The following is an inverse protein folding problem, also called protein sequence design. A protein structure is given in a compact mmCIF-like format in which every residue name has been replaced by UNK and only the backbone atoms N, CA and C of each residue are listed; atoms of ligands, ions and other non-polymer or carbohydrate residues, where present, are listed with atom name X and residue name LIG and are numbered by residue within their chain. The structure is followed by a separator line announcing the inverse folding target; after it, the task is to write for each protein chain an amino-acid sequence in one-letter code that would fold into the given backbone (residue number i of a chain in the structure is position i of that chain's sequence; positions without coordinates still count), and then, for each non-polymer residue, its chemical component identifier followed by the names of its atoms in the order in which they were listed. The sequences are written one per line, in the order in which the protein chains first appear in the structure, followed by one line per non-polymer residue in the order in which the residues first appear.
data_IF_926836541815
#
_entry.id   IF_926836541815
#
_cell.length_a   1.000
_cell.length_b   1.000
_cell.length_c   1.000
_cell.angle_alpha   90.00
_cell.angle_beta   90.00
_cell.angle_gamma   90.00
#
_symmetry.space_group_name_H-M   'P 1'
#
loop_
_entity.id
_entity.type
_entity.pdbx_description
1 polymer ?
#
# COMPACT_ATOMS: atom_id res chain seq x y z
N UNK A 1 -19.32 -21.13 14.16
CA UNK A 1 -18.78 -19.86 14.85
C UNK A 1 -17.85 -19.35 13.66
N UNK A 2 -18.50 -17.82 14.19
CA UNK A 2 -17.40 -17.14 12.85
C UNK A 2 -16.29 -17.31 13.18
N UNK A 3 -15.47 -17.70 11.84
CA UNK A 3 -13.95 -18.20 12.27
C UNK A 3 -13.42 -16.33 12.25
N UNK A 4 -12.08 -16.41 12.84
CA UNK A 4 -11.49 -15.33 13.10
C UNK A 4 -10.80 -14.58 11.43
N UNK A 5 -11.10 -13.55 11.22
CA UNK A 5 -9.41 -13.35 9.69
C UNK A 5 -8.32 -13.18 10.65
N UNK A 6 -7.50 -13.45 9.28
CA UNK A 6 -5.98 -13.50 9.80
C UNK A 6 -5.52 -12.07 9.28
N UNK A 7 -6.31 -11.61 8.76
CA UNK A 7 -5.38 -10.04 7.82
C UNK A 7 -7.32 -9.53 7.30
N UNK A 8 -7.25 -8.29 8.08
CA UNK A 8 -8.46 -7.30 7.63
C UNK A 8 -8.05 -5.82 7.01
N UNK A 9 -8.36 -5.40 5.86
CA UNK A 9 -7.40 -4.28 5.52
C UNK A 9 -8.53 -3.46 5.88
N UNK A 10 -8.30 -2.08 5.79
CA UNK A 10 -9.39 -0.97 6.16
C UNK A 10 -8.43 0.61 5.13
N UNK A 11 -9.10 1.02 4.51
CA UNK A 11 -9.03 1.61 3.91
C UNK A 11 -9.83 2.55 2.41
N UNK A 12 -9.71 3.54 2.10
CA UNK A 12 -10.51 3.76 0.78
C UNK A 12 -10.17 2.68 -0.55
N UNK A 13 -10.90 2.59 -1.49
CA UNK A 13 -11.06 1.80 -2.53
C UNK A 13 -11.50 2.79 -3.97
N UNK A 14 -10.73 2.61 -5.05
CA UNK A 14 -10.78 3.69 -6.02
C UNK A 14 -11.10 2.45 -7.37
N UNK A 15 -11.00 3.17 -8.35
CA UNK A 15 -10.80 2.95 -9.59
C UNK A 15 -9.92 3.69 -10.22
N UNK A 16 -8.98 3.04 -10.95
CA UNK A 16 -8.04 3.41 -11.65
C UNK A 16 -8.01 3.20 -13.10
N UNK A 17 -8.05 4.15 -13.86
CA UNK A 17 -8.19 4.14 -15.81
C UNK A 17 -6.79 4.55 -16.03
N UNK A 18 -6.24 3.73 -16.41
CA UNK A 18 -4.62 3.96 -16.84
C UNK A 18 -4.75 4.83 -18.19
N UNK A 19 -4.68 5.57 -18.62
CA UNK A 19 -4.72 6.21 -20.33
C UNK A 19 -2.84 6.33 -20.73
N UNK A 20 -3.27 5.65 -21.94
CA UNK A 20 -1.95 5.79 -22.37
C UNK A 20 -1.71 6.94 -23.39
N UNK A 21 -0.85 8.31 -23.05
CA UNK A 21 -1.28 9.17 -23.42
C UNK A 21 -0.34 9.27 -25.18
N UNK A 22 -1.14 9.55 -25.86
CA UNK A 22 -0.23 9.89 -27.34
C UNK A 22 1.44 10.64 -27.24
N UNK A 23 2.40 10.51 -28.09
CA UNK A 23 3.53 11.05 -27.41
C UNK A 23 3.28 12.22 -28.14
N UNK A 24 2.34 12.57 -29.51
CA UNK A 24 2.60 13.43 -30.44
C UNK A 24 1.30 14.51 -30.26
N UNK A 25 0.78 13.94 -29.12
CA UNK A 25 -0.58 15.03 -28.57
C UNK A 25 -0.24 15.62 -27.55
N UNK A 26 1.19 15.29 -26.52
CA UNK A 26 1.25 15.77 -25.25
C UNK A 26 2.90 16.15 -25.17
N UNK A 27 3.16 16.68 -24.61
CA UNK A 27 4.66 16.74 -24.26
C UNK A 27 4.88 17.18 -22.97
N UNK A 28 6.06 16.62 -22.22
CA UNK A 28 7.00 17.09 -21.27
C UNK A 28 7.95 17.94 -21.28
N UNK A 29 8.41 18.90 -20.09
CA UNK A 29 9.32 19.94 -20.22
C UNK A 29 9.90 19.24 -18.73
N UNK A 30 11.48 19.74 -18.46
CA UNK A 30 11.94 19.96 -17.59
C UNK A 30 12.30 20.85 -16.91
N UNK A 31 12.38 21.54 -15.80
CA UNK A 31 12.48 22.94 -15.09
C UNK A 31 13.82 22.73 -14.72
N UNK A 32 14.56 23.14 -15.64
CA UNK A 32 16.51 22.91 -15.35
C UNK A 32 16.77 23.42 -13.99
N UNK A 33 15.78 24.15 -12.93
CA UNK A 33 16.79 24.36 -11.73
C UNK A 33 16.06 23.74 -10.56
N UNK A 34 14.56 22.80 -10.73
CA UNK A 34 14.13 22.36 -10.06
C UNK A 34 14.18 20.73 -10.18
N UNK A 35 14.54 20.20 -11.45
CA UNK A 35 14.34 18.79 -12.33
C UNK A 35 13.20 18.27 -11.99
N UNK A 36 11.73 19.35 -12.06
CA UNK A 36 10.57 18.87 -11.68
C UNK A 36 10.31 18.52 -13.57
N UNK A 37 9.40 17.72 -13.67
CA UNK A 37 8.50 17.70 -14.96
C UNK A 37 7.42 17.95 -15.20
N UNK A 38 6.82 18.45 -15.99
CA UNK A 38 5.62 19.04 -16.48
C UNK A 38 5.18 18.45 -17.59
N UNK A 39 3.80 17.61 -17.40
CA UNK A 39 3.24 17.57 -18.89
C UNK A 39 2.20 18.47 -19.22
N UNK A 40 2.57 18.96 -20.59
CA UNK A 40 2.00 19.48 -21.35
C UNK A 40 1.22 19.53 -22.28
N UNK A 41 -0.80 19.79 -22.23
CA UNK A 41 -2.05 19.40 -23.19
C UNK A 41 -1.84 20.59 -23.82
N UNK A 42 -2.64 20.34 -25.06
CA UNK A 42 -2.86 21.98 -25.45
C UNK A 42 -4.35 22.04 -25.37
N UNK A 43 -4.43 23.05 -24.47
CA UNK A 43 -5.99 23.69 -24.03
C UNK A 43 -6.86 23.80 -24.97
N UNK A 44 -8.08 22.94 -24.81
CA UNK A 44 -9.43 23.07 -25.60
C UNK A 44 -9.04 22.08 -26.96
N UNK A 45 -8.05 21.47 -26.87
CA UNK A 45 -8.10 20.52 -28.17
C UNK A 45 -8.75 18.88 -27.86
N UNK A 46 -9.20 18.26 -28.65
CA UNK A 46 -9.28 17.00 -28.68
C UNK A 46 -8.39 16.40 -28.90
N UNK A 47 -7.55 15.40 -28.12
CA UNK A 47 -6.38 15.01 -28.21
C UNK A 47 -6.54 13.60 -28.13
N UNK A 48 -6.42 12.78 -29.25
CA UNK A 48 -5.87 10.90 -28.82
C UNK A 48 -4.91 10.28 -27.82
N UNK A 49 -5.73 9.34 -27.73
CA UNK A 49 -4.48 8.57 -26.86
C UNK A 49 -4.30 6.93 -27.13
N UNK A 50 -3.73 6.13 -26.83
CA UNK A 50 -3.30 5.18 -27.55
C UNK A 50 -3.72 4.09 -27.26
N UNK A 51 -4.12 3.75 -25.52
CA UNK A 51 -5.24 2.78 -25.02
C UNK A 51 -5.22 3.25 -23.24
N UNK A 52 -6.36 2.58 -22.96
CA UNK A 52 -7.10 2.39 -21.98
C UNK A 52 -7.13 1.29 -21.08
N UNK A 53 -6.48 0.76 -19.79
CA UNK A 53 -6.98 -0.19 -19.03
C UNK A 53 -7.68 0.17 -18.25
N UNK A 54 -8.96 0.13 -17.21
CA UNK A 54 -9.49 -0.01 -16.51
C UNK A 54 -9.81 -0.91 -15.04
N UNK A 55 -8.93 -0.34 -13.78
CA UNK A 55 -8.48 -1.70 -12.92
C UNK A 55 -9.96 -1.06 -12.19
N UNK A 56 -10.51 -1.94 -11.59
CA UNK A 56 -11.44 -1.99 -10.75
C UNK A 56 -11.04 -2.18 -9.39
N UNK A 57 -11.75 -1.59 -8.13
CA UNK A 57 -10.97 -1.60 -6.46
C UNK A 57 -9.63 -2.55 -6.45
N UNK A 58 -8.92 -1.09 -6.79
CA UNK A 58 -7.48 -0.34 -6.49
C UNK A 58 -7.33 0.12 -4.77
N UNK A 59 -6.60 0.48 -4.82
CA UNK A 59 -6.21 1.33 -3.67
C UNK A 59 -5.25 0.05 -2.54
N UNK A 60 -4.51 1.53 -1.51
CA UNK A 60 -3.62 0.38 -0.90
C UNK A 60 -4.23 -0.59 0.01
N UNK A 61 -5.37 -0.41 0.46
CA UNK A 61 -5.87 -1.57 1.48
C UNK A 61 -6.65 -2.40 0.48
N UNK A 62 -7.35 -2.18 -0.46
CA UNK A 62 -7.79 -3.25 -1.57
C UNK A 62 -6.54 -4.05 -2.26
N UNK A 63 -5.71 -3.51 -2.86
CA UNK A 63 -4.30 -4.33 -3.01
C UNK A 63 -3.45 -4.85 -1.96
N UNK A 64 -3.61 -4.87 -0.73
CA UNK A 64 -3.44 -5.54 0.21
C UNK A 64 -3.92 -6.58 1.01
N UNK A 65 -5.10 -6.61 0.57
CA UNK A 65 -6.10 -7.58 0.59
C UNK A 65 -6.47 -8.53 0.06
N UNK A 66 -6.12 -7.94 -1.23
CA UNK A 66 -5.77 -9.04 -2.31
C UNK A 66 -4.33 -10.16 -1.84
N UNK A 67 -3.10 -9.12 -2.42
CA UNK A 67 -2.07 -9.87 -1.77
C UNK A 67 -2.08 -10.51 -1.00
N UNK A 68 -2.47 -10.68 0.48
CA UNK A 68 -2.33 -11.07 1.55
C UNK A 68 -3.49 -12.31 1.36
N UNK A 69 -4.82 -12.91 0.40
CA UNK A 69 -5.42 -13.36 0.49
C UNK A 69 -4.82 -14.71 -0.57
N UNK A 70 -3.96 -13.88 -1.59
CA UNK A 70 -3.28 -14.96 -2.86
C UNK A 70 -2.12 -15.64 -1.93
N UNK A 71 -1.53 -14.73 -1.10
CA UNK A 71 -0.66 -15.63 0.21
C UNK A 71 -1.21 -16.30 1.18
N UNK A 72 -2.30 -16.79 1.01
CA UNK A 72 -2.86 -18.22 1.67
C UNK A 72 -4.04 -17.49 3.01
N UNK A 73 -3.98 -16.08 3.41
CA UNK A 73 -4.75 -15.68 4.45
C UNK A 73 -5.91 -15.18 3.82
N UNK A 74 -6.83 -15.41 5.19
CA UNK A 74 -8.24 -15.37 5.26
C UNK A 74 -8.74 -13.97 5.33
N UNK A 75 -8.87 -13.17 4.36
CA UNK A 75 -8.65 -11.84 3.87
C UNK A 75 -10.02 -10.98 4.30
N UNK A 76 -10.17 -10.04 4.87
CA UNK A 76 -11.26 -8.91 4.32
C UNK A 76 -10.96 -7.67 3.91
N UNK A 77 -11.98 -6.86 3.71
CA UNK A 77 -11.71 -5.31 3.37
C UNK A 77 -12.85 -4.48 3.88
N UNK A 78 -12.59 -3.76 4.99
CA UNK A 78 -13.47 -2.93 4.96
C UNK A 78 -13.39 -1.61 4.18
N UNK A 79 -14.23 -0.89 3.77
CA UNK A 79 -13.96 0.35 2.66
C UNK A 79 -15.74 0.84 2.53
N UNK A 80 -15.58 1.79 1.94
CA UNK A 80 -16.77 2.61 1.32
C UNK A 80 -16.77 2.72 -0.55
N UNK A 81 -18.08 2.47 -0.78
CA UNK A 81 -18.36 2.37 -2.16
C UNK A 81 -19.71 3.25 -2.55
N UNK A 82 -19.90 3.98 -3.36
CA UNK A 82 -20.82 4.13 -3.94
C UNK A 82 -21.80 3.40 -4.41
N UNK A 83 -23.08 3.45 -4.06
CA UNK A 83 -24.07 2.75 -4.86
C UNK A 83 -24.23 3.05 -6.63
N UNK A 84 -23.23 3.07 -7.24
CA UNK A 84 -23.30 2.77 -8.46
C UNK A 84 -22.88 1.75 -8.98
N UNK A 85 -22.89 2.18 -10.70
CA UNK A 85 -22.21 0.30 -11.80
C UNK A 85 -21.08 0.45 -11.28
N UNK A 86 -19.63 1.72 -10.99
CA UNK A 86 -18.43 1.19 -10.23
C UNK A 86 -18.51 0.27 -9.38
N UNK A 87 -19.23 0.62 -8.36
CA UNK A 87 -19.12 0.42 -6.58
C UNK A 87 -19.77 -1.01 -7.04
N UNK A 88 -20.35 -1.76 -7.86
CA UNK A 88 -21.17 -2.91 -7.88
C UNK A 88 -19.57 -3.83 -8.69
N UNK A 89 -19.21 -2.86 -9.94
CA UNK A 89 -18.10 -3.74 -10.49
C UNK A 89 -16.79 -4.11 -9.28
N UNK A 90 -16.28 -3.21 -8.55
CA UNK A 90 -15.39 -3.01 -7.35
C UNK A 90 -16.30 -4.27 -6.48
N UNK A 91 -17.47 -4.06 -6.46
CA UNK A 91 -17.63 -5.17 -5.43
C UNK A 91 -17.35 -6.63 -5.68
N UNK A 92 -18.12 -7.10 -7.00
CA UNK A 92 -17.88 -8.31 -7.61
C UNK A 92 -16.41 -8.58 -8.13
N UNK A 93 -15.19 -7.58 -8.59
CA UNK A 93 -13.95 -7.97 -8.79
C UNK A 93 -13.17 -8.31 -7.11
N UNK A 94 -13.65 -7.89 -6.40
CA UNK A 94 -13.37 -8.18 -4.81
C UNK A 94 -13.92 -9.68 -4.57
N UNK A 95 -14.91 -10.21 -4.72
CA UNK A 95 -15.53 -11.25 -4.89
C UNK A 95 -14.77 -12.35 -5.44
N UNK A 96 -14.71 -11.97 -6.83
CA UNK A 96 -13.77 -12.85 -7.71
C UNK A 96 -12.64 -13.29 -7.42
N UNK A 97 -11.54 -12.72 -6.55
CA UNK A 97 -10.49 -12.06 -6.14
C UNK A 97 -10.22 -12.87 -4.40
N UNK A 98 -11.47 -13.34 -4.24
CA UNK A 98 -11.92 -14.62 -2.83
C UNK A 98 -12.36 -13.04 -1.67
N UNK A 99 -11.91 -12.16 -1.89
CA UNK A 99 -11.69 -11.26 -0.64
C UNK A 99 -13.43 -10.70 -0.21
N UNK A 100 -13.48 -11.32 1.56
CA UNK A 100 -14.77 -11.49 2.23
C UNK A 100 -14.58 -9.76 2.11
N UNK A 101 -16.72 -9.94 1.56
CA UNK A 101 -16.80 -8.28 1.19
C UNK A 101 -17.90 -7.93 2.40
N UNK A 102 -18.00 -8.74 3.82
CA UNK A 102 -18.98 -8.40 4.74
C UNK A 102 -18.41 -6.72 5.29
N UNK A 103 -17.69 -6.37 4.89
CA UNK A 103 -17.28 -4.82 5.73
C UNK A 103 -17.50 -3.95 4.28
N UNK A 104 -18.12 -3.99 2.97
CA UNK A 104 -17.87 -3.21 2.08
C UNK A 104 -19.15 -2.54 1.91
N UNK A 105 -19.25 -1.64 1.88
CA UNK A 105 -20.60 -0.51 2.31
C UNK A 105 -20.48 0.02 1.25
N UNK A 106 -21.75 -0.12 0.38
CA UNK A 106 -22.40 0.62 -0.48
C UNK A 106 -23.04 1.88 -0.23
N UNK A 107 -23.25 2.86 -0.75
CA UNK A 107 -23.78 4.49 -0.39
C UNK A 107 -24.69 4.97 -1.39
N UNK A 108 -26.40 5.11 -1.11
CA UNK A 108 -27.00 5.62 -2.29
C UNK A 108 -26.44 7.04 -2.24
N UNK A 109 -26.72 7.66 -3.06
CA UNK A 109 -26.58 8.67 -4.00
C UNK A 109 -24.72 9.65 -3.98
N UNK A 110 -24.45 8.23 -3.54
CA UNK A 110 -22.76 8.56 -3.41
C UNK A 110 -22.28 7.87 -4.81
N UNK A 111 -21.32 8.74 -5.55
CA UNK A 111 -19.78 7.75 -6.47
C UNK A 111 -19.01 6.97 -6.04
N UNK A 112 -18.54 6.04 -6.84
CA UNK A 112 -17.59 5.41 -6.19
C UNK A 112 -15.91 5.98 -6.48
N UNK A 113 -15.04 6.05 -6.06
CA UNK A 113 -13.75 7.21 -5.87
C UNK A 113 -13.25 6.55 -7.19
N UNK A 114 -12.95 7.58 -8.06
CA UNK A 114 -12.33 7.37 -9.42
C UNK A 114 -11.13 8.47 -9.55
N UNK A 115 -10.21 7.33 -10.20
CA UNK A 115 -8.35 7.91 -10.34
C UNK A 115 -8.74 7.73 -12.31
N UNK A 116 -7.74 9.11 -12.83
CA UNK A 116 -7.58 8.93 -14.14
C UNK A 116 -5.54 8.71 -14.54
N UNK A 117 -4.99 7.90 -14.39
CA UNK A 117 -3.82 7.73 -14.49
C UNK A 117 -3.47 8.08 -15.79
N UNK A 118 -2.78 9.31 -16.38
CA UNK A 118 -2.43 9.48 -17.13
C UNK A 118 -0.74 9.45 -17.33
N UNK A 119 -0.52 7.96 -18.34
CA UNK A 119 0.57 7.70 -18.46
C UNK A 119 1.62 8.05 -19.43
N UNK A 120 2.70 8.77 -19.68
CA UNK A 120 3.64 9.25 -20.10
C UNK A 120 5.08 8.16 -20.07
N UNK A 121 5.76 7.64 -21.55
CA UNK A 121 6.58 6.75 -21.13
C UNK A 121 6.16 5.78 -19.54
N UNK A 122 7.48 6.14 -19.08
CA UNK A 122 7.53 5.47 -17.27
C UNK A 122 6.71 6.20 -16.32
N UNK A 123 6.92 7.53 -17.13
CA UNK A 123 5.98 8.49 -15.93
C UNK A 123 4.57 8.52 -15.61
N UNK A 124 3.79 9.22 -15.11
CA UNK A 124 2.40 9.04 -14.60
C UNK A 124 2.09 10.79 -14.00
N UNK A 125 0.94 11.20 -14.20
CA UNK A 125 0.25 11.81 -13.54
C UNK A 125 -1.10 11.39 -13.00
N UNK A 126 -1.42 11.74 -11.92
CA UNK A 126 -2.92 10.94 -11.36
C UNK A 126 -4.05 11.89 -10.81
N UNK A 127 -4.71 12.14 -12.00
CA UNK A 127 -6.58 12.81 -11.69
C UNK A 127 -6.80 12.38 -10.36
N UNK A 128 -6.81 13.01 -9.05
CA UNK A 128 -7.82 11.92 -8.18
C UNK A 128 -9.33 12.71 -7.96
N UNK A 129 -10.14 11.92 -7.93
CA UNK A 129 -11.52 12.33 -7.62
C UNK A 129 -12.24 11.19 -6.19
N UNK A 130 -12.69 11.97 -4.69
CA UNK A 130 -12.41 11.02 -3.49
C UNK A 130 -14.08 11.83 -3.22
N UNK A 131 -15.29 10.61 -2.86
CA UNK A 131 -15.96 11.17 -2.52
C UNK A 131 -16.20 11.25 -0.74
N UNK A 132 -16.61 11.86 -0.37
CA UNK A 132 -16.98 11.81 1.19
C UNK A 132 -17.69 10.89 1.62
N UNK A 133 -16.70 10.06 2.25
CA UNK A 133 -17.51 8.46 2.99
C UNK A 133 -17.80 8.51 4.52
N UNK A 134 -18.79 8.24 4.94
CA UNK A 134 -18.61 7.99 6.69
C UNK A 134 -17.17 6.82 7.01
N UNK A 135 -16.42 7.22 7.84
CA UNK A 135 -15.81 5.90 8.16
C UNK A 135 -16.22 5.52 9.41
N UNK A 136 -16.35 3.99 9.93
CA UNK A 136 -17.14 3.52 11.34
C UNK A 136 -16.19 2.47 11.10
N UNK A 137 -16.12 1.85 13.05
CA UNK A 137 -15.62 0.73 13.09
C UNK A 137 -16.19 -0.21 12.72
N UNK A 138 -16.05 -1.15 11.89
CA UNK A 138 -16.79 -2.44 11.92
C UNK A 138 -16.65 -3.20 13.66
N UNK A 139 -18.01 -3.70 13.67
CA UNK A 139 -18.61 -4.84 15.05
C UNK A 139 -18.27 -6.24 14.54
N UNK A 140 -17.00 -6.37 14.94
CA UNK A 140 -15.81 -7.71 14.18
C UNK A 140 -16.32 -8.80 15.66
N UNK A 141 -17.40 -9.57 15.22
CA UNK A 141 -17.94 -11.10 16.20
C UNK A 141 -16.80 -11.94 16.51
N UNK A 142 -15.52 -11.16 16.30
CA UNK A 142 -13.73 -11.99 16.45
C UNK A 142 -13.02 -10.73 16.11
N UNK A 143 -12.33 -10.75 16.62
CA UNK A 143 -10.84 -9.16 16.79
C UNK A 143 -9.86 -9.92 15.51
N UNK A 144 -10.10 -9.83 14.60
CA UNK A 144 -8.77 -10.03 13.34
C UNK A 144 -7.28 -10.39 14.13
N UNK A 145 -6.42 -11.35 13.29
CA UNK A 145 -5.46 -11.42 13.81
C UNK A 145 -4.75 -9.92 13.49
N UNK A 146 -4.65 -9.40 12.28
CA UNK A 146 -3.99 -8.39 11.56
C UNK A 146 -5.17 -7.39 11.42
N UNK A 147 -4.90 -6.14 11.67
CA UNK A 147 -5.99 -4.65 10.94
C UNK A 147 -4.67 -3.95 10.03
N UNK A 148 -4.93 -3.87 8.60
CA UNK A 148 -4.30 -3.32 8.03
C UNK A 148 -4.53 -1.83 7.50
N UNK A 149 -4.24 -1.02 8.72
CA UNK A 149 -4.93 0.41 7.81
C UNK A 149 -3.87 1.09 7.02
N UNK A 150 -4.45 1.67 6.07
CA UNK A 150 -4.11 2.63 5.04
C UNK A 150 -4.99 4.19 4.77
N UNK A 151 -4.51 4.52 3.56
CA UNK A 151 -5.35 5.51 3.00
C UNK A 151 -6.82 5.77 3.17
N UNK A 152 -7.21 6.81 3.96
CA UNK A 152 -8.47 7.08 3.88
C UNK A 152 -8.42 8.76 3.75
N UNK A 153 -9.35 9.40 3.75
CA UNK A 153 -9.38 10.60 3.84
C UNK A 153 -9.33 11.60 4.64
N UNK A 154 -9.11 12.88 4.13
CA UNK A 154 -8.69 14.16 4.98
C UNK A 154 -9.37 14.12 6.71
N UNK A 155 -11.25 14.06 6.32
CA UNK A 155 -11.98 13.72 7.24
C UNK A 155 -12.22 12.48 8.21
N UNK A 156 -11.14 11.61 8.01
CA UNK A 156 -11.19 10.03 8.61
C UNK A 156 -10.34 10.85 10.01
N UNK A 157 -9.99 11.75 10.72
CA UNK A 157 -9.34 11.92 11.79
C UNK A 157 -9.66 11.59 12.72
N UNK A 158 -10.93 11.47 13.40
CA UNK A 158 -11.97 10.75 14.55
C UNK A 158 -11.40 9.37 14.44
N UNK A 159 -11.57 8.63 13.18
CA UNK A 159 -12.02 7.26 12.69
C UNK A 159 -10.08 6.63 13.42
N UNK A 160 -8.93 7.75 12.99
CA UNK A 160 -7.87 7.23 13.52
C UNK A 160 -8.12 7.30 15.03
N UNK A 161 -8.41 7.66 15.92
CA UNK A 161 -8.35 7.68 17.64
C UNK A 161 -9.10 6.81 17.74
N UNK A 162 -10.37 6.30 17.03
CA UNK A 162 -11.06 5.19 17.20
C UNK A 162 -10.47 4.01 17.49
N UNK A 163 -9.78 3.70 15.92
CA UNK A 163 -8.96 2.65 15.75
C UNK A 163 -8.24 2.45 17.02
N UNK A 164 -7.21 3.61 17.24
CA UNK A 164 -6.19 3.60 18.17
C UNK A 164 -6.81 2.99 19.39
N UNK A 165 -7.84 3.26 19.66
CA UNK A 165 -8.57 2.85 21.02
C UNK A 165 -9.17 0.99 20.83
N UNK A 166 -9.44 1.08 19.74
CA UNK A 166 -9.82 -0.14 19.34
C UNK A 166 -8.57 -1.41 19.71
N UNK A 167 -7.28 -0.79 18.83
CA UNK A 167 -6.31 -1.83 19.28
C UNK A 167 -6.15 -1.89 20.58
N UNK A 168 -6.28 -1.20 21.22
CA UNK A 168 -5.77 -1.27 23.04
C UNK A 168 -6.45 -2.30 23.35
N UNK A 169 -8.02 -2.48 23.33
CA UNK A 169 -9.10 -3.17 23.76
C UNK A 169 -8.94 -4.54 23.41
N UNK A 170 -8.32 -5.13 22.35
CA UNK A 170 -8.24 -5.86 21.87
C UNK A 170 -6.99 -6.89 21.36
N UNK A 171 -7.08 -7.85 21.32
CA UNK A 171 -5.65 -9.07 20.75
C UNK A 171 -5.92 -9.16 19.49
N UNK A 172 -4.93 -7.76 18.57
CA UNK A 172 -5.36 -7.37 17.31
C UNK A 172 -3.78 -6.60 17.22
N UNK A 173 -3.14 -7.21 15.68
CA UNK A 173 -2.13 -6.42 15.38
C UNK A 173 -2.33 -5.13 14.37
N UNK A 174 -1.72 -4.19 14.78
CA UNK A 174 -1.93 -2.94 13.77
C UNK A 174 -0.77 -3.02 13.06
N UNK A 175 -0.78 -3.02 11.60
CA UNK A 175 -0.33 -2.52 10.54
C UNK A 175 -0.52 -1.19 10.35
N UNK A 176 -0.14 -0.32 9.87
CA UNK A 176 0.13 1.13 9.60
C UNK A 176 0.71 1.54 8.43
N UNK A 177 0.07 1.77 7.46
CA UNK A 177 1.16 2.28 6.13
C UNK A 177 -0.08 3.37 5.58
N UNK A 178 0.69 4.49 5.95
CA UNK A 178 -0.31 5.82 5.83
C UNK A 178 -0.36 6.29 4.14
N UNK A 179 -1.25 6.95 4.00
CA UNK A 179 -1.57 7.94 2.61
C UNK A 179 -0.76 8.96 2.73
N UNK A 180 -1.00 9.82 1.62
CA UNK A 180 -0.67 11.08 1.75
C UNK A 180 -1.56 12.28 2.52
N UNK A 181 -2.67 11.88 2.94
CA UNK A 181 -3.35 12.61 4.00
C UNK A 181 -3.09 12.17 5.28
N UNK A 182 -2.48 11.16 5.31
CA UNK A 182 -1.85 10.96 6.67
C UNK A 182 -0.75 11.68 6.97
N UNK A 183 -0.07 11.23 6.01
CA UNK A 183 1.00 11.70 5.85
C UNK A 183 1.27 13.79 6.21
N UNK A 184 0.48 14.70 5.35
CA UNK A 184 0.04 15.23 5.78
C UNK A 184 0.16 15.73 6.79
N UNK A 185 -1.14 14.87 7.51
CA UNK A 185 -1.27 15.28 9.01
C UNK A 185 -0.25 15.22 10.25
N UNK A 186 0.52 14.57 9.86
CA UNK A 186 1.75 14.21 10.69
C UNK A 186 1.69 13.33 11.74
N UNK A 187 2.84 13.39 12.59
CA UNK A 187 3.10 12.42 13.76
C UNK A 187 1.97 13.03 14.92
N UNK A 188 2.11 14.06 15.59
CA UNK A 188 1.77 14.73 16.78
C UNK A 188 0.02 14.33 16.63
N UNK A 189 -0.66 14.60 15.50
CA UNK A 189 -1.93 14.59 15.17
C UNK A 189 -2.34 13.09 15.16
N UNK A 190 -1.32 12.04 14.86
CA UNK A 190 -1.83 10.78 14.78
C UNK A 190 -0.66 9.67 16.11
N UNK A 191 -0.51 10.58 17.40
CA UNK A 191 0.19 9.70 18.59
C UNK A 191 0.01 8.63 18.60
N UNK A 192 -1.65 8.89 18.92
CA UNK A 192 -2.04 7.63 19.61
C UNK A 192 -2.14 6.21 18.87
N UNK A 193 -2.29 6.38 17.66
CA UNK A 193 -2.27 5.73 16.41
C UNK A 193 -0.71 4.45 16.46
N UNK A 194 0.23 5.99 16.21
CA UNK A 194 1.52 5.26 15.81
C UNK A 194 2.39 4.76 17.36
N UNK A 195 1.60 5.32 18.18
CA UNK A 195 2.32 4.28 19.92
C UNK A 195 1.21 3.27 20.02
N UNK A 196 0.30 2.61 19.16
CA UNK A 196 -0.30 1.26 19.30
C UNK A 196 0.23 0.17 17.53
N UNK A 197 0.90 1.06 16.91
CA UNK A 197 1.13 0.17 15.63
C UNK A 197 2.16 -0.56 15.82
N UNK A 198 1.94 -1.88 15.70
CA UNK A 198 2.59 -3.21 15.55
C UNK A 198 3.57 -3.46 14.42
N UNK A 199 3.30 -3.11 13.53
CA UNK A 199 4.13 -2.69 11.77
C UNK A 199 3.60 -0.97 11.00
N UNK A 200 5.16 -0.74 10.92
CA UNK A 200 4.70 0.82 10.00
C UNK A 200 5.48 0.50 8.85
N UNK A 201 4.51 1.14 7.66
CA UNK A 201 5.76 1.26 6.77
C UNK A 201 5.70 2.31 5.95
N UNK A 202 6.47 2.74 5.24
CA UNK A 202 6.84 4.60 4.87
C UNK A 202 8.14 4.34 3.93
N UNK A 203 8.18 4.85 2.80
CA UNK A 203 9.26 4.79 2.62
C UNK A 203 9.80 6.23 2.49
N UNK A 204 11.95 6.22 2.47
CA UNK A 204 12.73 7.09 2.73
C UNK A 204 12.34 8.42 2.94
N UNK A 205 11.79 9.04 1.85
CA UNK A 205 10.99 10.39 1.33
C UNK A 205 9.99 10.77 2.42
N UNK A 206 8.80 9.62 2.72
CA UNK A 206 7.83 9.75 3.53
C UNK A 206 8.61 9.61 5.11
N UNK A 207 9.31 9.18 5.17
CA UNK A 207 10.20 8.81 6.25
C UNK A 207 10.83 10.14 7.15
N UNK A 208 11.85 10.75 5.97
CA UNK A 208 12.32 12.29 6.65
C UNK A 208 10.95 13.07 6.26
N UNK A 209 10.28 13.35 5.74
CA UNK A 209 9.02 14.36 6.01
C UNK A 209 8.21 13.96 6.87
N UNK A 210 7.92 12.90 7.18
CA UNK A 210 6.96 12.81 8.80
C UNK A 210 8.06 13.40 10.32
N UNK A 211 9.63 12.81 10.15
CA UNK A 211 10.73 12.99 10.68
C UNK A 211 11.17 14.30 11.01
N UNK A 212 10.70 15.18 9.83
CA UNK A 212 11.00 16.62 9.28
C UNK A 212 12.57 16.40 9.74
N UNK A 213 13.41 15.69 8.68
CA UNK A 213 14.55 15.44 8.88
C UNK A 213 15.47 15.28 7.37
N UNK A 214 16.38 15.64 7.52
CA UNK A 214 17.28 15.40 6.26
C UNK A 214 18.43 13.91 6.34
N UNK A 215 17.80 13.45 7.65
CA UNK A 215 18.87 11.76 7.40
C UNK A 215 18.80 11.00 6.70
N UNK A 216 19.67 10.97 6.43
CA UNK A 216 20.17 9.93 4.69
C UNK A 216 20.20 8.10 5.88
N UNK A 217 20.98 8.17 6.88
CA UNK A 217 20.90 7.01 7.28
C UNK A 217 19.50 6.07 8.03
N UNK A 218 18.93 5.33 7.08
CA UNK A 218 17.92 5.12 7.16
C UNK A 218 17.79 4.31 8.68
N UNK A 219 18.67 3.62 9.26
CA UNK A 219 18.21 2.77 10.80
C UNK A 219 18.29 3.83 11.56
N UNK A 220 18.48 5.16 11.68
CA UNK A 220 18.78 6.04 12.44
C UNK A 220 16.91 6.42 12.70
N UNK A 221 16.51 6.66 11.27
CA UNK A 221 14.89 6.86 11.39
C UNK A 221 14.17 6.13 11.75
N UNK A 222 14.42 4.84 11.67
CA UNK A 222 13.83 3.28 12.08
C UNK A 222 13.32 3.42 13.63
N UNK A 223 14.36 3.89 14.30
CA UNK A 223 14.40 4.08 15.95
C UNK A 223 13.94 5.07 16.46
N UNK A 224 13.77 6.17 15.57
CA UNK A 224 12.97 7.50 15.61
C UNK A 224 11.46 6.85 15.90
N UNK A 225 11.08 5.91 14.85
CA UNK A 225 10.04 5.42 14.86
C UNK A 225 9.42 4.53 16.23
N UNK A 226 10.50 3.23 16.38
CA UNK A 226 10.59 3.39 17.75
C UNK A 226 10.08 3.76 19.15
N UNK A 227 11.17 4.81 18.83
CA UNK A 227 10.88 6.16 20.02
C UNK A 227 9.29 6.17 20.11
N UNK A 228 8.69 6.56 19.31
CA UNK A 228 7.38 6.99 19.08
C UNK A 228 6.32 5.62 19.90
N UNK A 229 7.00 4.56 19.70
CA UNK A 229 6.15 3.31 20.09
C UNK A 229 6.20 2.34 19.17
N UNK A 230 6.45 2.40 17.56
CA UNK A 230 6.04 1.34 16.64
C UNK A 230 7.22 0.18 17.16
N UNK A 231 6.36 -1.17 16.99
CA UNK A 231 6.98 -2.31 17.32
C UNK A 231 8.19 -2.62 16.13
N UNK A 232 7.58 -2.63 14.64
CA UNK A 232 8.46 -2.97 13.84
C UNK A 232 7.96 -2.06 12.82
N UNK A 233 8.98 -0.84 12.82
CA UNK A 233 9.11 -0.19 11.78
C UNK A 233 9.80 -0.65 10.58
N UNK A 234 9.35 -0.25 9.38
CA UNK A 234 9.94 -1.09 8.25
C UNK A 234 9.88 0.68 7.25
N UNK A 235 11.07 0.62 6.68
CA UNK A 235 11.43 1.64 5.55
C UNK A 235 11.19 1.18 4.33
N UNK A 236 11.24 1.14 2.99
CA UNK A 236 11.73 1.04 1.90
C UNK A 236 12.40 2.16 1.32
N UNK A 237 13.48 1.90 0.67
CA UNK A 237 14.38 2.97 -0.17
C UNK A 237 14.35 2.40 -2.03
N UNK A 238 13.82 2.41 -2.21
CA UNK A 238 13.42 1.91 -3.98
C UNK A 238 14.86 1.21 -4.15
N UNK A 239 15.46 1.09 -5.09
CA UNK A 239 16.81 0.40 -5.52
C UNK A 239 17.52 -0.25 -4.46
N UNK A 240 17.57 0.70 -3.23
CA UNK A 240 18.59 0.95 -2.24
C UNK A 240 17.69 -0.78 -1.13
N UNK A 241 16.94 -0.92 -1.58
CA UNK A 241 15.74 -2.46 -0.74
C UNK A 241 15.19 -1.78 0.04
N UNK A 242 15.43 -2.40 1.44
CA UNK A 242 14.53 -2.40 2.18
C UNK A 242 14.93 -2.91 3.46
N UNK A 243 14.47 -2.32 4.79
CA UNK A 243 14.97 -2.08 6.42
C UNK A 243 13.88 -2.42 7.10
N UNK A 244 13.99 -2.80 8.43
CA UNK A 244 13.98 -3.03 9.58
C UNK A 244 14.41 -3.14 11.14
N UNK A 245 13.71 -2.56 11.91
CA UNK A 245 14.42 -2.80 13.01
C UNK A 245 13.36 -3.62 13.80
N UNK A 246 13.82 -4.50 14.26
CA UNK A 246 13.06 -5.85 14.90
C UNK A 246 12.89 -5.55 16.54
N UNK A 247 11.87 -6.56 17.17
CA UNK A 247 11.96 -6.32 18.66
C UNK A 247 12.71 -6.30 19.50
N UNK A 248 14.07 -6.87 19.04
CA UNK A 248 15.29 -7.29 19.69
C UNK A 248 16.23 -5.80 19.32
N UNK A 249 15.82 -4.77 18.38
CA UNK A 249 16.47 -3.49 18.22
C UNK A 249 17.55 -3.90 17.46
N UNK A 250 17.49 -5.04 16.54
CA UNK A 250 18.51 -5.61 15.41
C UNK A 250 17.95 -4.94 13.87
N UNK A 251 18.74 -4.26 13.75
CA UNK A 251 18.70 -3.54 12.51
C UNK A 251 19.40 -4.66 11.33
N UNK A 252 17.91 -4.85 10.28
CA UNK A 252 18.18 -5.44 8.87
C UNK A 252 17.94 -4.99 7.95
N UNK A 253 18.82 -5.16 6.76
CA UNK A 253 18.57 -4.71 5.38
C UNK A 253 18.56 -5.86 4.48
N UNK A 254 17.32 -5.53 3.21
CA UNK A 254 17.01 -6.64 2.44
C UNK A 254 17.85 -5.96 1.15
N UNK A 255 17.92 -6.17 0.13
CA UNK A 255 18.27 -5.77 -1.17
C UNK A 255 16.96 -6.14 -1.94
N UNK A 256 16.68 -5.62 -3.18
CA UNK A 256 16.34 -5.51 -4.10
C UNK A 256 16.10 -6.88 -5.05
N UNK A 257 14.94 -7.34 -4.74
CA UNK A 257 14.95 -8.79 -6.26
C UNK A 257 14.98 -8.53 -7.72
N UNK A 258 16.08 -8.93 -8.04
CA UNK A 258 16.36 -8.79 -9.19
C UNK A 258 15.05 -8.66 -10.54
N UNK A 259 14.81 -7.76 -11.34
CA UNK A 259 13.89 -7.52 -12.30
C UNK A 259 14.21 -8.18 -13.15
N UNK A 260 12.77 -9.09 -13.77
CA UNK A 260 13.69 -9.72 -15.03
C UNK A 260 13.35 -9.06 -16.14
N UNK A 261 13.03 -7.53 -16.44
CA UNK A 261 13.11 -6.60 -17.33
C UNK A 261 12.80 -5.05 -16.45
N UNK A 262 13.04 -4.71 -17.50
CA UNK A 262 12.72 -2.79 -16.83
C UNK A 262 10.63 -3.15 -16.67
N UNK A 263 11.39 -2.28 -15.09
CA UNK A 263 10.05 -2.11 -14.77
C UNK A 263 8.56 -1.36 -15.29
N UNK A 264 7.32 -1.66 -15.76
CA UNK A 264 6.27 -1.41 -16.49
C UNK A 264 5.70 -0.42 -16.07
N UNK A 265 5.04 -0.34 -14.70
CA UNK A 265 4.60 0.35 -13.83
C UNK A 265 4.93 0.27 -12.64
N UNK A 266 5.50 0.82 -11.75
CA UNK A 266 5.40 0.85 -10.21
C UNK A 266 4.42 1.23 -9.27
N UNK A 267 3.01 1.10 -9.65
CA UNK A 267 1.92 1.33 -9.06
C UNK A 267 1.60 -0.16 -8.57
N UNK A 268 1.49 0.29 -6.99
CA UNK A 268 1.20 -1.05 -5.82
C UNK A 268 2.53 -1.58 -5.41
N UNK A 269 3.92 -1.15 -5.79
CA UNK A 269 4.80 -1.56 -5.46
C UNK A 269 5.15 -1.58 -3.73
N UNK A 270 5.06 -0.48 -3.09
CA UNK A 270 4.94 -0.29 -1.54
C UNK A 270 3.69 -1.17 -1.04
N UNK A 271 2.60 -1.39 -1.47
CA UNK A 271 1.48 -2.00 -1.14
C UNK A 271 1.83 -3.50 -0.90
N UNK A 272 2.33 -4.12 -2.42
CA UNK A 272 2.50 -5.63 -2.39
C UNK A 272 3.89 -5.83 -1.71
N UNK A 273 4.84 -5.08 -1.32
CA UNK A 273 5.75 -4.91 -0.43
C UNK A 273 5.24 -4.84 1.03
N UNK A 274 4.39 -4.12 1.41
CA UNK A 274 4.02 -4.29 2.87
C UNK A 274 3.09 -5.44 3.50
N UNK A 275 2.29 -5.77 2.38
CA UNK A 275 1.12 -7.09 2.45
C UNK A 275 1.76 -8.36 2.71
N UNK A 276 3.06 -8.19 1.40
CA UNK A 276 3.81 -9.61 1.76
C UNK A 276 4.50 -9.60 2.99
N UNK A 277 4.99 -8.50 3.54
CA UNK A 277 6.03 -8.67 4.74
C UNK A 277 4.73 -8.94 5.81
N UNK A 278 3.73 -8.28 5.74
CA UNK A 278 2.41 -8.73 7.09
C UNK A 278 1.91 -9.86 6.76
N UNK A 279 1.90 -10.37 5.98
CA UNK A 279 1.50 -12.10 5.07
C UNK A 279 2.50 -13.00 6.06
N UNK A 280 4.06 -13.00 5.81
CA UNK A 280 4.75 -13.25 6.12
C UNK A 280 5.01 -13.89 7.53
N UNK A 281 4.43 -13.11 8.34
CA UNK A 281 4.36 -12.39 9.60
C UNK A 281 3.67 -13.39 10.34
N UNK A 282 2.16 -13.26 10.01
CA UNK A 282 1.14 -13.89 9.87
C UNK A 282 1.13 -15.44 9.41
N UNK A 283 1.89 -16.25 9.00
CA UNK A 283 2.61 -17.06 8.68
C UNK A 283 3.78 -17.66 9.79
N UNK A 284 3.92 -17.09 10.47
CA UNK A 284 5.02 -17.05 11.62
C UNK A 284 6.17 -17.09 11.15
N UNK A 285 6.63 -16.21 10.34
CA UNK A 285 8.18 -15.70 10.05
C UNK A 285 8.52 -14.55 10.47
N UNK A 286 9.79 -14.70 10.73
CA UNK A 286 11.29 -13.58 11.81
C UNK A 286 10.39 -12.43 11.05
N UNK A 287 10.79 -11.59 11.20
CA UNK A 287 11.08 -10.28 10.57
C UNK A 287 11.85 -10.15 9.45
N UNK A 288 13.10 -10.55 9.71
CA UNK A 288 14.41 -10.50 9.02
C UNK A 288 14.10 -11.68 7.43
N UNK A 289 12.92 -12.93 7.33
CA UNK A 289 12.52 -13.64 6.57
C UNK A 289 11.14 -13.02 6.06
N UNK A 290 10.35 -12.21 6.81
CA UNK A 290 9.44 -11.89 6.67
C UNK A 290 9.84 -10.48 5.42
N UNK A 291 11.20 -9.73 5.82
CA UNK A 291 11.84 -8.54 4.98
C UNK A 291 12.21 -9.34 3.62
N UNK A 292 12.85 -10.49 3.47
CA UNK A 292 13.06 -10.98 2.36
C UNK A 292 11.58 -11.81 1.28
N UNK A 293 10.15 -11.73 1.60
CA UNK A 293 9.82 -11.79 0.93
C UNK A 293 9.31 -10.84 0.16
N UNK A 294 9.06 -9.66 0.93
CA UNK A 294 8.44 -7.98 -0.12
C UNK A 294 8.86 -7.96 -1.20
N UNK A 295 9.87 -7.64 -1.39
CA UNK A 295 10.95 -7.63 -2.61
C UNK A 295 10.48 -8.07 -3.77
N UNK A 296 10.22 -9.73 -3.59
CA UNK A 296 9.51 -10.53 -4.54
C UNK A 296 8.31 -9.94 -5.00
N UNK A 297 7.50 -10.23 -4.38
CA UNK A 297 6.28 -9.87 -4.94
C UNK A 297 6.12 -8.24 -5.56
N UNK A 298 6.75 -7.21 -4.82
CA UNK A 298 6.93 -5.94 -5.71
C UNK A 298 7.76 -5.99 -7.05
N UNK A 299 8.65 -7.00 -6.79
CA UNK A 299 9.34 -7.24 -8.22
C UNK A 299 7.96 -7.96 -9.38
N UNK A 300 7.29 -8.83 -9.10
CA UNK A 300 6.63 -9.32 -9.63
C UNK A 300 5.43 -8.02 -10.17
N UNK A 301 4.96 -7.38 -9.33
CA UNK A 301 3.88 -6.19 -9.70
C UNK A 301 4.49 -5.34 -10.29
N UNK A 302 5.82 -4.49 -10.46
CA UNK A 302 6.34 -3.95 -11.21
C UNK A 302 6.23 -3.97 -12.94
N UNK A 303 6.38 -5.46 -13.24
CA UNK A 303 6.23 -6.06 -14.36
C UNK A 303 4.52 -5.63 -14.93
N UNK A 304 3.67 -5.54 -14.34
CA UNK A 304 2.40 -5.42 -14.80
C UNK A 304 1.91 -3.78 -14.68
N UNK A 305 0.94 -3.67 -15.36
CA UNK A 305 -0.39 -2.53 -15.58
C UNK A 305 -0.74 -2.72 -13.90
N UNK A 306 -1.08 -2.28 -13.20
CA UNK A 306 -1.59 -1.87 -11.68
C UNK A 306 -1.30 -2.85 -11.32
N UNK A 307 -1.96 -2.07 -9.78
CA UNK A 307 -1.30 -2.82 -8.67
C UNK A 307 -1.76 -4.39 -7.87
N UNK A 308 -2.63 -4.93 -9.00
CA UNK A 308 -2.95 -6.58 -8.36
C UNK A 308 -2.91 -7.46 -9.45
N UNK A 309 -2.05 -7.07 -10.95
CA UNK A 309 -2.00 -8.07 -11.73
C UNK A 309 -1.31 -9.14 -11.38
N UNK A 310 0.07 -8.27 -11.10
CA UNK A 310 1.47 -9.02 -10.59
C UNK A 310 1.41 -10.16 -9.49
N UNK A 311 0.75 -9.77 -8.76
CA UNK A 311 0.30 -10.16 -7.16
C UNK A 311 0.38 -11.72 -7.35
N UNK A 312 1.72 -12.12 -6.65
CA UNK A 312 2.04 -13.89 -6.46
C UNK A 312 0.88 -14.73 -5.40
N UNK A 313 0.93 -15.67 -6.30
CA UNK A 313 0.52 -16.91 -4.98
C UNK A 313 1.34 -17.25 -3.58
N UNK A 314 1.59 -17.67 -2.83
CA UNK A 314 2.65 -18.22 -1.96
C UNK A 314 3.31 -19.25 -2.50
N UNK A 315 3.20 -19.98 -3.70
CA UNK A 315 3.62 -20.83 -3.91
C UNK A 315 4.91 -20.43 -4.93
N UNK A 316 3.93 -19.51 -6.03
CA UNK A 316 5.00 -18.43 -6.91
C UNK A 316 6.16 -17.81 -6.15
N UNK A 317 5.61 -17.19 -5.18
CA UNK A 317 6.78 -16.68 -4.32
C UNK A 317 8.02 -17.37 -3.47
N UNK A 318 7.49 -18.31 -2.92
CA UNK A 318 8.11 -19.46 -2.54
C UNK A 318 8.96 -20.07 -3.15
N UNK A 319 8.72 -19.98 -4.76
CA UNK A 319 9.73 -20.58 -5.98
C UNK A 319 10.72 -19.57 -6.69
N UNK A 320 10.14 -18.42 -6.51
CA UNK A 320 11.08 -17.39 -6.97
C UNK A 320 12.33 -17.65 -5.15
N UNK A 321 11.57 -17.36 -4.28
CA UNK A 321 12.49 -17.56 -2.80
C UNK A 321 13.60 -18.57 -2.96
N UNK A 322 13.26 -19.26 -3.57
CA UNK A 322 13.93 -20.78 -3.20
C UNK A 322 15.24 -21.37 -4.70
N UNK A 323 14.86 -20.27 -5.38
CA UNK A 323 15.89 -19.58 -6.74
C UNK A 323 16.41 -18.57 -6.45
N UNK A 324 16.56 -17.76 -5.50
CA UNK A 324 17.06 -16.64 -5.23
C UNK A 324 18.69 -16.73 -5.58
N UNK A 325 18.66 -15.47 -6.29
CA UNK A 325 20.28 -15.33 -5.78
C UNK A 325 21.15 -15.18 -4.96
N UNK A 326 22.03 -15.36 -5.45
CA UNK A 326 23.35 -15.38 -3.57
C UNK A 326 23.43 -14.44 -2.99
N UNK A 327 23.70 -13.09 -3.57
CA UNK A 327 23.41 -12.11 -3.19
C UNK A 327 21.92 -11.85 -2.27
N UNK A 328 20.61 -12.48 -3.04
CA UNK A 328 19.49 -11.68 -2.20
C UNK A 328 19.33 -12.55 -0.73
N UNK A 329 20.03 -11.96 0.31
CA UNK A 329 19.89 -12.50 1.47
C UNK A 329 19.39 -11.14 2.74
N UNK A 330 18.80 -11.15 3.68
CA UNK A 330 18.67 -10.56 4.61
C UNK A 330 20.19 -10.08 5.69
N UNK A 331 20.56 -8.90 5.77
CA UNK A 331 22.22 -9.15 6.48
C UNK A 331 21.42 -8.16 7.49
N UNK A 332 22.22 -8.46 8.81
CA UNK A 332 22.24 -7.41 10.30
C UNK A 332 23.19 -6.38 9.85
N UNK A 333 22.45 -5.63 9.95
CA UNK A 333 23.67 -4.32 9.95
C UNK A 333 24.00 -3.32 11.23
N UNK A 334 23.29 -3.53 12.32
CA UNK A 334 23.79 -3.46 13.38
C UNK A 334 23.15 -4.03 14.25
#
# INVERSE_FOLDING_TARGET
MSEQYDFVAIGDTVIDAFIELNKDAADVSQDMDTGRLTLHMPFGSKLPFNDVEVVNAVGNSANAAVSAHRLGLKSALVTNLGHDRNGKDCLEHLRNEGIHTDYVKLHEGKKTNYHYVLRYGPERTILIKHETFPYLMPDFTVPPRYIYFSSIGEHGVPFHHELAKYIKNNDTKLVFQPGTFQLNLGLETLRDLYEVTDVFFCNKEEAQELLKTDEQHVPTMLRKFKDLGVTLPVITDGPQGAYVVDEEDQAWHMPMYPDPQAPLDRTGAGDSFSSTFVAALALGKTPSEALAWGPINSMSVVQHIGAQKGLLSREALEEHLNNRPSEYEAKMIY
#
